data_IF_089156756594
#
_entry.id   IF_089156756594
#
_cell.length_a   1.000
_cell.length_b   1.000
_cell.length_c   1.000
_cell.angle_alpha   90.00
_cell.angle_beta   90.00
_cell.angle_gamma   90.00
#
_symmetry.space_group_name_H-M   'P 1'
#
loop_
_entity.id
_entity.type
_entity.pdbx_description
1 polymer ?
#
# COMPACT_ATOMS: atom_id res chain seq x y z
N UNK A 1 -9.19 2.33 0.09
CA UNK A 1 -9.71 3.90 0.43
C UNK A 1 -11.45 3.40 1.20
N UNK A 2 -12.41 2.74 0.19
CA UNK A 2 -14.01 2.93 1.14
C UNK A 2 -13.45 1.95 1.96
N UNK A 3 -12.83 1.16 2.46
CA UNK A 3 -12.90 0.34 3.93
C UNK A 3 -12.50 0.64 4.95
N UNK A 4 -11.79 1.74 5.14
CA UNK A 4 -11.18 2.22 5.53
C UNK A 4 -11.54 3.12 6.55
N UNK A 5 -12.68 4.31 5.55
CA UNK A 5 -13.25 5.11 5.31
C UNK A 5 -15.24 4.57 5.91
N UNK A 6 -15.21 3.61 5.96
CA UNK A 6 -16.27 3.10 6.12
C UNK A 6 -16.50 2.62 7.57
N UNK A 7 -15.25 2.15 8.27
CA UNK A 7 -15.16 1.80 9.48
C UNK A 7 -14.38 3.26 10.36
N UNK A 8 -13.59 3.61 10.03
CA UNK A 8 -13.85 5.29 10.85
C UNK A 8 -14.85 5.96 11.23
N UNK A 9 -15.57 6.12 10.09
CA UNK A 9 -16.43 7.01 10.09
C UNK A 9 -18.45 6.57 10.68
N UNK A 10 -18.00 5.13 11.04
CA UNK A 10 -19.07 4.82 11.73
C UNK A 10 -18.48 4.15 13.14
N UNK A 11 -18.79 5.58 13.90
CA UNK A 11 -18.25 5.63 15.31
C UNK A 11 -18.62 4.55 16.20
N UNK A 12 -20.47 4.54 16.19
CA UNK A 12 -20.92 3.59 16.79
C UNK A 12 -21.22 1.87 16.60
N UNK A 13 -20.90 1.92 15.25
CA UNK A 13 -21.01 0.31 14.39
C UNK A 13 -20.11 -0.23 14.35
N UNK A 14 -19.29 0.05 13.24
CA UNK A 14 -18.27 -0.94 12.13
C UNK A 14 -16.99 -0.68 13.20
N UNK A 15 -16.57 0.32 13.72
CA UNK A 15 -15.07 1.16 14.98
C UNK A 15 -15.05 0.12 15.94
N UNK A 16 -16.64 0.33 16.73
CA UNK A 16 -16.39 -0.42 17.72
C UNK A 16 -15.99 -1.79 17.58
N UNK A 17 -17.01 -2.36 16.81
CA UNK A 17 -16.38 -3.74 16.31
C UNK A 17 -15.06 -4.05 15.60
N UNK A 18 -14.99 -3.12 15.08
CA UNK A 18 -13.27 -3.37 14.65
C UNK A 18 -12.37 -3.23 15.58
N UNK A 19 -12.38 -2.74 16.63
CA UNK A 19 -11.61 -2.75 17.58
C UNK A 19 -11.70 -4.28 18.46
N UNK A 20 -12.89 -3.99 18.62
CA UNK A 20 -13.53 -5.28 19.53
C UNK A 20 -12.25 -7.00 18.52
N UNK A 21 -12.52 -6.85 17.04
CA UNK A 21 -12.04 -7.88 16.51
C UNK A 21 -10.39 -7.70 16.57
N UNK A 22 -9.76 -6.96 17.17
CA UNK A 22 -8.35 -6.55 16.87
C UNK A 22 -8.10 -6.64 18.27
N UNK A 23 -8.52 -6.98 19.52
CA UNK A 23 -8.42 -7.48 20.89
C UNK A 23 -7.67 -9.05 21.10
N UNK A 24 -6.17 -8.77 21.49
CA UNK A 24 -5.60 -10.05 21.42
C UNK A 24 -4.89 -10.24 20.21
N UNK A 25 -4.93 -9.81 19.42
CA UNK A 25 -3.95 -9.55 18.08
C UNK A 25 -2.61 -8.69 18.14
N UNK A 26 -1.86 -8.66 17.42
CA UNK A 26 -0.76 -8.04 17.21
C UNK A 26 -0.84 -6.62 16.73
N UNK A 27 -2.27 -6.30 16.76
CA UNK A 27 -2.64 -4.88 15.99
C UNK A 27 -3.76 -4.31 16.80
N UNK A 28 -4.11 -4.76 18.15
CA UNK A 28 -4.76 -4.42 19.20
C UNK A 28 -4.39 -2.62 19.13
N UNK A 29 -5.82 -2.10 19.50
CA UNK A 29 -5.62 -0.82 19.16
C UNK A 29 -5.46 -0.20 17.78
N UNK A 30 -5.00 -0.43 16.79
CA UNK A 30 -4.97 0.24 15.58
C UNK A 30 -5.87 0.05 14.37
N UNK A 31 -5.67 1.02 13.72
CA UNK A 31 -6.72 1.57 12.78
C UNK A 31 -6.06 1.25 11.51
N UNK A 32 -7.00 1.26 10.44
CA UNK A 32 -6.27 0.93 8.99
C UNK A 32 -5.88 2.46 8.36
N UNK A 33 -4.98 2.99 7.93
CA UNK A 33 -4.86 4.20 7.51
C UNK A 33 -5.78 4.69 6.53
N UNK A 34 -5.80 6.58 7.12
CA UNK A 34 -6.63 6.51 5.63
C UNK A 34 -5.71 7.08 4.27
N UNK A 35 -6.19 6.94 3.09
CA UNK A 35 -5.78 7.34 2.18
C UNK A 35 -6.14 9.28 1.80
N UNK A 36 -5.09 9.77 1.67
CA UNK A 36 -5.21 11.34 1.40
C UNK A 36 -4.82 11.38 0.01
N UNK A 37 -6.01 11.86 -1.02
CA UNK A 37 -5.69 11.73 -2.35
C UNK A 37 -4.53 13.01 -2.74
N UNK A 38 -4.37 13.89 -2.11
CA UNK A 38 -3.16 14.95 -2.88
C UNK A 38 -1.93 14.07 -2.09
N UNK A 39 -1.41 13.12 -1.54
CA UNK A 39 -0.33 12.47 -0.66
C UNK A 39 -0.50 10.85 -1.34
N UNK A 40 0.34 10.81 -2.28
CA UNK A 40 0.59 9.36 -2.59
C UNK A 40 1.00 8.49 -1.68
N UNK A 41 2.14 9.42 -0.83
CA UNK A 41 2.99 8.93 0.24
C UNK A 41 1.36 7.79 1.61
N UNK A 42 0.51 8.26 1.37
CA UNK A 42 -1.04 7.85 2.39
C UNK A 42 -1.38 7.13 1.60
N UNK A 43 -1.34 6.85 -0.08
CA UNK A 43 -2.17 5.77 -0.78
C UNK A 43 -0.98 4.40 -0.20
N UNK A 44 0.43 4.83 -0.53
CA UNK A 44 1.08 3.70 -0.03
C UNK A 44 0.87 3.21 1.02
N UNK A 45 1.54 4.15 2.44
CA UNK A 45 1.14 3.62 3.97
C UNK A 45 -0.46 2.58 3.94
N UNK A 46 -1.38 3.12 3.34
CA UNK A 46 -2.97 2.05 3.70
C UNK A 46 -3.27 1.04 2.72
N UNK A 47 -1.93 1.29 1.75
CA UNK A 47 -2.03 -0.47 0.98
C UNK A 47 -0.97 -1.29 1.94
N UNK A 48 0.25 -0.68 2.29
CA UNK A 48 1.29 -1.56 3.26
C UNK A 48 0.27 -1.96 4.18
N UNK A 49 -0.26 -0.94 4.90
CA UNK A 49 -0.63 -1.18 5.75
C UNK A 49 -2.03 -2.87 5.91
N UNK A 50 -2.89 -2.76 5.17
CA UNK A 50 -3.58 -3.36 4.54
C UNK A 50 -3.07 -4.54 4.34
N UNK A 51 -2.34 -4.63 3.60
CA UNK A 51 -1.50 -6.04 3.06
C UNK A 51 -1.06 -6.82 4.54
N UNK A 52 -0.50 -5.41 4.96
CA UNK A 52 0.00 -6.27 6.66
C UNK A 52 -0.91 -7.11 7.57
N UNK A 53 -2.16 -6.16 7.48
CA UNK A 53 -2.99 -6.72 8.38
C UNK A 53 -4.03 -7.60 7.43
N UNK A 54 -3.41 -8.64 6.45
CA UNK A 54 -4.58 -9.35 5.62
C UNK A 54 -5.28 -9.88 6.09
N UNK A 55 -5.69 -10.79 6.61
CA UNK A 55 -6.48 -12.13 7.81
C UNK A 55 -6.95 -11.30 8.51
N UNK A 56 -6.47 -10.57 9.35
CA UNK A 56 -7.48 -9.75 10.24
C UNK A 56 -8.88 -9.24 9.25
N UNK A 57 -8.42 -8.18 8.05
CA UNK A 57 -9.08 -7.38 7.40
C UNK A 57 -10.08 -8.44 6.34
N UNK A 58 -9.50 -9.24 6.02
CA UNK A 58 -10.45 -10.65 5.30
C UNK A 58 -11.53 -11.36 6.25
N UNK A 59 -11.18 -11.65 7.31
CA UNK A 59 -12.15 -12.14 8.61
C UNK A 59 -13.29 -10.87 8.67
N UNK A 60 -12.56 -9.29 9.09
CA UNK A 60 -13.58 -8.62 9.35
C UNK A 60 -14.61 -8.67 8.20
N UNK A 61 -13.68 -8.33 6.99
CA UNK A 61 -14.90 -8.38 6.00
C UNK A 61 -16.00 -9.20 5.58
N UNK A 62 -15.63 -10.56 6.00
CA UNK A 62 -16.57 -11.93 5.41
C UNK A 62 -17.11 -12.11 6.72
N UNK A 63 -17.33 -11.59 8.08
CA UNK A 63 -18.84 -11.29 8.85
C UNK A 63 -20.16 -10.53 8.24
N UNK A 64 -21.12 -11.26 7.96
CA UNK A 64 -22.27 -11.02 7.42
C UNK A 64 -23.20 -9.57 8.24
N UNK A 65 -22.76 -9.97 9.49
CA UNK A 65 -23.40 -8.62 9.96
C UNK A 65 -22.25 -7.41 9.95
N UNK A 66 -21.09 -7.03 9.14
CA UNK A 66 -20.52 -6.01 8.62
C UNK A 66 -21.21 -5.41 7.65
N UNK A 67 -21.86 -6.32 6.61
CA UNK A 67 -22.26 -5.54 5.22
C UNK A 67 -21.21 -5.16 4.71
N UNK A 68 -19.99 -5.72 4.69
CA UNK A 68 -18.70 -5.33 3.89
C UNK A 68 -18.86 -5.98 2.81
N UNK A 69 -19.05 -7.74 2.56
CA UNK A 69 -18.41 -8.53 1.90
C UNK A 69 -18.27 -7.86 0.34
N UNK A 70 -18.70 -7.18 0.20
CA UNK A 70 -18.79 -6.28 -1.20
C UNK A 70 -17.34 -5.94 -1.42
N UNK A 71 -16.63 -5.38 -0.43
CA UNK A 71 -14.97 -5.75 -0.66
C UNK A 71 -14.16 -6.26 -0.03
N UNK A 72 -14.75 -7.92 -0.37
CA UNK A 72 -13.98 -8.45 -0.09
C UNK A 72 -12.73 -8.94 -1.27
N UNK A 73 -11.50 -9.32 -1.09
CA UNK A 73 -10.93 -9.70 -2.43
C UNK A 73 -9.95 -10.83 -2.37
N UNK A 74 -10.40 -11.17 -3.95
CA UNK A 74 -9.50 -12.26 -3.79
C UNK A 74 -8.20 -12.44 -4.57
N UNK A 75 -7.55 -13.72 -3.83
CA UNK A 75 -6.14 -13.79 -4.06
C UNK A 75 -5.20 -13.28 -5.22
N UNK A 76 -6.06 -12.78 -6.26
CA UNK A 76 -5.51 -12.11 -7.53
C UNK A 76 -5.39 -10.61 -6.96
N UNK A 77 -6.19 -10.26 -6.70
CA UNK A 77 -6.35 -8.69 -6.26
C UNK A 77 -5.37 -8.33 -4.90
N UNK A 78 -5.40 -9.64 -4.11
CA UNK A 78 -4.11 -9.21 -2.81
C UNK A 78 -2.61 -9.21 -3.35
N UNK A 79 -2.36 -10.50 -4.36
CA UNK A 79 -1.30 -10.65 -5.35
C UNK A 79 -0.81 -9.22 -5.75
N UNK A 80 -1.91 -8.66 -6.63
CA UNK A 80 -1.83 -7.12 -7.50
C UNK A 80 -0.97 -6.19 -6.36
N UNK A 81 -1.66 -5.93 -4.71
CA UNK A 81 -1.79 -5.22 -3.83
C UNK A 81 -0.06 -5.43 -3.59
N UNK A 82 0.33 -6.58 -3.22
CA UNK A 82 1.32 -7.22 -2.89
C UNK A 82 2.70 -6.54 -3.96
N UNK A 83 2.20 -6.77 -4.73
CA UNK A 83 3.00 -6.34 -6.27
C UNK A 83 3.14 -5.04 -5.83
N UNK A 84 2.29 -4.27 -6.00
CA UNK A 84 2.13 -2.85 -6.39
C UNK A 84 3.14 -2.24 -4.70
N UNK A 85 2.91 -2.68 -3.50
CA UNK A 85 3.57 -2.32 -2.25
C UNK A 85 5.30 -2.52 -2.63
N UNK A 86 5.21 -3.72 -3.00
CA UNK A 86 6.52 -3.84 -3.42
C UNK A 86 7.58 -3.07 -4.20
N UNK A 87 6.67 -2.75 -5.26
CA UNK A 87 7.44 -2.25 -6.96
C UNK A 87 7.38 -0.38 -5.74
N UNK A 88 6.21 -0.15 -5.26
CA UNK A 88 6.36 1.29 -4.81
C UNK A 88 7.09 1.51 -3.98
N UNK A 89 7.98 0.72 -3.10
CA UNK A 89 8.56 0.88 -2.08
C UNK A 89 9.61 1.91 -2.11
N UNK A 90 10.58 1.41 -3.28
CA UNK A 90 11.49 2.40 -3.10
C UNK A 90 11.37 3.75 -3.31
N UNK A 91 10.10 3.71 -4.24
CA UNK A 91 9.95 5.54 -4.47
C UNK A 91 9.73 6.36 -2.79
N UNK A 92 8.80 5.74 -1.96
CA UNK A 92 8.25 5.85 -1.01
C UNK A 92 10.23 5.83 0.26
N UNK A 93 10.84 5.32 0.06
CA UNK A 93 12.17 5.46 0.89
C UNK A 93 12.77 6.33 0.31
N UNK A 94 12.93 6.57 -0.68
CA UNK A 94 13.18 7.72 -1.51
C UNK A 94 12.57 9.35 -1.41
N UNK A 95 11.35 9.51 -1.34
CA UNK A 95 10.60 10.45 -0.82
C UNK A 95 10.65 10.89 0.43
N UNK A 96 10.73 9.81 1.53
CA UNK A 96 10.72 9.98 2.66
C UNK A 96 12.04 10.56 3.14
N UNK A 97 13.55 9.85 2.80
CA UNK A 97 14.72 10.24 2.98
C UNK A 97 14.78 11.77 2.89
N UNK A 98 14.50 12.15 1.46
CA UNK A 98 14.49 13.70 0.60
C UNK A 98 13.34 14.74 1.54
N UNK A 99 12.55 14.08 2.51
CA UNK A 99 11.68 14.43 3.13
C UNK A 99 12.07 15.10 4.69
N UNK A 100 13.23 14.31 4.60
CA UNK A 100 14.08 14.76 5.99
C UNK A 100 14.65 16.35 6.11
N UNK A 101 15.24 16.74 7.27
CA UNK A 101 15.46 18.06 7.14
C UNK A 101 17.31 17.85 6.60
N UNK A 102 17.78 16.83 6.32
CA UNK A 102 19.36 17.17 5.68
C UNK A 102 19.43 15.96 4.69
N UNK A 103 18.64 15.81 3.40
CA UNK A 103 18.91 15.07 2.81
C UNK A 103 19.87 15.98 1.60
N UNK A 104 21.22 15.59 1.24
CA UNK A 104 22.43 16.31 -0.08
C UNK A 104 21.84 16.46 -0.85
N UNK A 105 22.21 17.37 -1.94
CA UNK A 105 21.53 17.27 -3.31
C UNK A 105 23.00 15.95 -3.95
N UNK A 106 24.00 16.04 -3.60
CA UNK A 106 24.73 14.47 -3.57
C UNK A 106 23.80 13.06 -3.79
N UNK A 107 22.91 13.34 -3.02
CA UNK A 107 22.07 12.23 -2.51
C UNK A 107 21.07 11.89 -3.84
N UNK A 108 21.02 12.72 -4.60
CA UNK A 108 19.85 12.36 -5.63
C UNK A 108 19.94 11.44 -6.77
N UNK A 109 21.60 12.01 -7.39
CA UNK A 109 22.05 10.90 -8.26
C UNK A 109 22.07 9.21 -8.10
N UNK A 110 22.35 8.64 -6.69
CA UNK A 110 21.90 7.36 -6.08
C UNK A 110 20.46 7.05 -6.09
N UNK A 111 19.72 7.93 -5.44
CA UNK A 111 18.10 7.83 -5.70
C UNK A 111 17.69 7.20 -6.75
N UNK A 112 17.91 7.96 -7.89
CA UNK A 112 17.30 7.99 -8.64
C UNK A 112 18.09 6.72 -9.86
N UNK A 113 19.35 6.52 -9.50
CA UNK A 113 19.89 5.53 -10.34
C UNK A 113 19.44 3.61 -9.39
N UNK A 114 19.29 3.86 -8.05
CA UNK A 114 18.37 2.90 -7.12
C UNK A 114 16.94 3.03 -7.31
N UNK A 115 16.37 3.73 -7.54
CA UNK A 115 14.85 4.18 -8.67
C UNK A 115 14.89 3.33 -9.84
N UNK A 116 16.15 3.54 -10.91
CA UNK A 116 15.98 2.89 -12.07
C UNK A 116 16.22 1.15 -12.18
N UNK A 117 16.89 0.85 -11.51
CA UNK A 117 17.87 -0.49 -11.04
C UNK A 117 16.16 -1.36 -10.46
N UNK A 118 15.14 -0.67 -9.52
CA UNK A 118 14.38 -1.31 -8.96
C UNK A 118 13.67 -1.74 -10.09
N UNK A 119 12.89 -0.58 -10.75
CA UNK A 119 11.98 -0.48 -11.83
C UNK A 119 12.43 -1.24 -13.06
N UNK A 120 13.56 -1.46 -13.73
CA UNK A 120 14.67 -2.11 -14.20
C UNK A 120 14.16 -4.30 -13.92
N UNK A 121 14.45 -3.88 -12.62
CA UNK A 121 14.57 -5.59 -11.81
C UNK A 121 12.72 -6.26 -11.80
N UNK A 122 12.09 -5.52 -10.97
CA UNK A 122 10.49 -5.26 -11.60
C UNK A 122 9.87 -6.14 -12.71
N UNK A 123 11.02 -4.96 -13.93
CA UNK A 123 9.99 -5.26 -15.23
C UNK A 123 10.15 -6.60 -15.80
N UNK A 124 11.29 -7.54 -15.20
CA UNK A 124 12.01 -8.58 -15.65
C UNK A 124 11.15 -9.60 -14.67
N UNK A 125 10.71 -9.43 -13.17
CA UNK A 125 9.88 -10.16 -12.37
C UNK A 125 8.93 -10.51 -13.10
N UNK A 126 8.41 -11.64 -13.81
CA UNK A 126 7.07 -12.50 -14.36
C UNK A 126 6.65 -13.80 -13.42
N UNK A 127 7.66 -13.68 -12.27
CA UNK A 127 6.76 -15.07 -12.07
C UNK A 127 6.38 -14.30 -10.15
N UNK A 128 6.42 -12.80 -9.93
CA UNK A 128 6.31 -12.31 -8.66
C UNK A 128 5.19 -11.21 -9.14
N UNK A 129 5.37 -10.25 -10.30
CA UNK A 129 4.34 -9.67 -10.74
C UNK A 129 3.66 -10.07 -11.94
N UNK A 130 2.45 -9.31 -11.34
CA UNK A 130 1.65 -9.20 -12.26
C UNK A 130 1.32 -8.42 -14.03
N UNK A 131 0.98 -8.82 -15.22
CA UNK A 131 1.29 -8.37 -16.06
C UNK A 131 0.93 -7.00 -16.22
N UNK A 132 -0.46 -5.84 -15.43
CA UNK A 132 -0.18 -5.19 -15.26
C UNK A 132 0.73 -3.94 -14.70
N UNK A 133 1.15 -4.94 -13.29
CA UNK A 133 2.36 -4.22 -12.63
C UNK A 133 3.19 -3.54 -13.94
N UNK A 134 4.11 -4.78 -13.92
CA UNK A 134 4.86 -5.03 -14.98
C UNK A 134 4.94 -3.85 -16.33
N UNK A 135 3.70 -3.44 -16.70
CA UNK A 135 3.19 -2.45 -17.70
C UNK A 135 3.08 -1.33 -17.35
N UNK A 136 3.00 -1.27 -15.98
CA UNK A 136 2.70 -0.08 -15.20
C UNK A 136 4.67 0.85 -14.89
N UNK A 137 5.47 -0.31 -14.58
CA UNK A 137 6.36 0.27 -13.82
C UNK A 137 7.47 0.07 -15.37
N UNK A 138 7.13 -0.19 -16.70
CA UNK A 138 7.51 0.37 -17.86
C UNK A 138 7.43 1.08 -18.24
N UNK A 139 6.32 2.14 -18.38
CA UNK A 139 5.98 3.66 -18.05
C UNK A 139 6.71 4.39 -17.08
N UNK A 140 6.81 4.18 -15.46
CA UNK A 140 7.12 4.63 -14.91
C UNK A 140 8.44 4.94 -15.45
N UNK A 141 9.87 3.71 -15.75
CA UNK A 141 10.73 3.59 -15.97
C UNK A 141 11.11 4.67 -17.43
N UNK A 142 10.24 5.04 -18.49
CA UNK A 142 10.19 6.04 -19.35
C UNK A 142 9.88 6.93 -18.95
N UNK A 143 8.95 7.33 -18.43
CA UNK A 143 8.87 8.50 -17.44
C UNK A 143 10.04 9.01 -16.72
N UNK A 144 11.01 8.06 -16.01
CA UNK A 144 11.82 8.76 -15.28
C UNK A 144 13.25 9.04 -16.09
N UNK A 145 13.40 8.08 -17.05
CA UNK A 145 14.00 8.90 -18.05
C UNK A 145 14.25 9.63 -18.88
N UNK A 146 13.50 10.53 -19.01
CA UNK A 146 12.89 12.02 -19.49
C UNK A 146 13.60 13.19 -18.48
N UNK A 147 14.05 12.61 -17.14
CA UNK A 147 14.76 13.97 -16.10
C UNK A 147 15.97 13.39 -15.90
#
# INVERSE_FOLDING_TARGET
RKISFKIIHSSTGLLPKWREHLLGSPFEGRVLPRDVATRWNSTFDMMAAFLEMKDIVSEFLDRSSHKLSEFILDDNEWEAIAGLVSVLKILKDATTFFSTDSPSVAAVIPAMDAIDEAFASGIVQRETLSAPVRHALSIGKRTLNKY
#
